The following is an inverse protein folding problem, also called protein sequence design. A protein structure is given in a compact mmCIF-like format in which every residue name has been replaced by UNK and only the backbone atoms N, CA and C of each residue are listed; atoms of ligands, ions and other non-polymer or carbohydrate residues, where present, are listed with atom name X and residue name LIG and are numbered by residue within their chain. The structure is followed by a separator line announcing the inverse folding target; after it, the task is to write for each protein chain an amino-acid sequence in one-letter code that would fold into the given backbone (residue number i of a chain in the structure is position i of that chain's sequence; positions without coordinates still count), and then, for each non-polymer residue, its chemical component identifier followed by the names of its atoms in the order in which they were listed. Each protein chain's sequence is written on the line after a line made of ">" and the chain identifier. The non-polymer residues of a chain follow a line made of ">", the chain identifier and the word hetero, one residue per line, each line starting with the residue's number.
data_IF_012325663904
#
_entry.id   IF_012325663904
#
_cell.length_a   1.000
_cell.length_b   1.000
_cell.length_c   1.000
_cell.angle_alpha   90.00
_cell.angle_beta   90.00
_cell.angle_gamma   90.00
#
_symmetry.space_group_name_H-M   'P 1'
#
loop_
_entity.id
_entity.type
_entity.pdbx_description
1 polymer ?
#
# COMPACT_ATOMS: atom_id res chain seq x y z
N UNK A 1 -29.51 -12.45 -45.15
CA UNK A 1 -28.18 -11.67 -46.23
C UNK A 1 -27.96 -9.96 -46.06
N UNK A 2 -29.17 -9.54 -45.52
CA UNK A 2 -29.38 -8.35 -44.74
C UNK A 2 -28.48 -7.80 -43.87
N UNK A 3 -29.17 -8.52 -42.64
CA UNK A 3 -28.37 -8.59 -41.27
C UNK A 3 -26.77 -8.60 -41.48
N UNK A 4 -25.94 -9.51 -42.13
CA UNK A 4 -24.90 -9.80 -42.28
C UNK A 4 -23.90 -8.34 -42.90
N UNK A 5 -24.38 -7.46 -43.89
CA UNK A 5 -24.15 -6.24 -44.24
C UNK A 5 -24.06 -5.39 -43.30
N UNK A 6 -24.97 -5.11 -42.73
CA UNK A 6 -25.31 -4.09 -41.08
C UNK A 6 -23.83 -4.24 -40.30
N UNK A 7 -23.43 -5.61 -40.61
CA UNK A 7 -22.75 -5.66 -39.23
C UNK A 7 -21.30 -5.61 -39.17
N UNK A 8 -20.88 -6.35 -40.74
CA UNK A 8 -19.62 -5.45 -41.95
C UNK A 8 -19.71 -3.61 -42.14
N UNK A 9 -20.38 -3.00 -41.61
CA UNK A 9 -20.65 -1.76 -41.88
C UNK A 9 -19.96 -0.72 -40.39
N UNK A 10 -21.01 -1.52 -39.80
CA UNK A 10 -20.72 -1.50 -38.58
C UNK A 10 -18.67 -1.61 -37.71
N UNK A 11 -18.42 -2.47 -38.22
CA UNK A 11 -17.46 -2.87 -37.88
C UNK A 11 -16.18 -1.90 -38.42
N UNK A 12 -16.74 -1.91 -40.02
CA UNK A 12 -15.25 -1.05 -40.53
C UNK A 12 -15.38 0.15 -40.28
N UNK A 13 -16.65 0.82 -39.55
CA UNK A 13 -16.75 2.33 -39.29
C UNK A 13 -16.39 2.75 -37.75
N UNK A 14 -16.21 2.11 -37.05
CA UNK A 14 -15.25 1.01 -35.51
C UNK A 14 -14.33 1.39 -36.03
N UNK A 15 -13.56 0.52 -37.18
CA UNK A 15 -12.01 0.58 -37.43
C UNK A 15 -11.91 1.78 -38.53
N UNK A 16 -11.97 2.59 -38.93
CA UNK A 16 -12.13 3.83 -39.12
C UNK A 16 -12.12 5.17 -38.32
N UNK A 17 -13.28 4.87 -37.45
CA UNK A 17 -12.86 5.84 -36.15
C UNK A 17 -11.76 5.66 -35.49
N UNK A 18 -10.80 4.86 -35.61
CA UNK A 18 -10.07 4.61 -34.48
C UNK A 18 -8.86 4.66 -35.48
N UNK A 19 -8.79 5.03 -36.25
CA UNK A 19 -7.65 5.79 -37.55
C UNK A 19 -7.45 6.52 -37.84
N UNK A 20 -8.61 7.63 -37.19
CA UNK A 20 -8.78 9.63 -37.53
C UNK A 20 -8.13 9.87 -36.22
N UNK A 21 -7.91 9.55 -34.95
CA UNK A 21 -7.43 10.29 -34.02
C UNK A 21 -6.20 10.37 -33.62
N UNK A 22 -5.14 9.87 -34.62
CA UNK A 22 -3.87 10.28 -34.36
C UNK A 22 -3.52 11.78 -35.14
N UNK A 23 -3.75 12.63 -34.19
CA UNK A 23 -3.49 14.19 -34.55
C UNK A 23 -2.17 13.73 -34.29
N UNK A 24 -1.13 13.26 -35.43
CA UNK A 24 -0.01 13.22 -35.85
C UNK A 24 0.78 14.89 -34.83
N UNK A 25 0.95 14.99 -33.79
CA UNK A 25 1.74 16.37 -33.10
C UNK A 25 2.88 15.96 -33.77
N UNK A 26 3.37 16.94 -34.56
CA UNK A 26 4.69 17.53 -34.84
C UNK A 26 6.01 16.86 -33.63
N UNK A 27 6.70 16.30 -34.46
CA UNK A 27 7.55 15.63 -33.86
C UNK A 27 8.78 16.53 -33.97
N UNK A 28 8.31 17.26 -33.55
CA UNK A 28 9.72 18.07 -33.42
C UNK A 28 10.52 18.45 -31.79
N UNK A 29 11.15 17.52 -31.39
CA UNK A 29 12.30 17.29 -30.25
C UNK A 29 12.00 19.22 -29.78
N UNK A 30 12.00 19.69 -28.44
CA UNK A 30 11.82 20.82 -28.07
C UNK A 30 13.17 20.91 -27.32
N UNK A 31 14.09 22.01 -27.14
CA UNK A 31 14.83 22.33 -26.28
C UNK A 31 14.51 22.67 -24.86
N UNK A 32 15.27 22.28 -24.04
CA UNK A 32 15.15 22.36 -22.47
C UNK A 32 14.70 23.42 -22.20
N UNK A 33 14.65 24.80 -22.63
CA UNK A 33 14.86 26.42 -23.16
C UNK A 33 13.00 26.66 -23.42
N UNK A 34 12.14 25.77 -24.14
CA UNK A 34 10.99 25.50 -24.70
C UNK A 34 10.08 25.09 -23.57
N UNK A 35 10.59 24.87 -22.26
CA UNK A 35 9.97 24.48 -21.49
C UNK A 35 9.25 25.25 -20.49
N UNK A 36 8.47 26.00 -20.09
CA UNK A 36 7.77 26.66 -19.33
C UNK A 36 7.12 25.90 -17.79
N UNK A 37 6.40 24.96 -18.04
CA UNK A 37 5.84 24.23 -16.79
C UNK A 37 5.88 22.97 -16.76
N UNK A 38 5.85 22.71 -15.69
CA UNK A 38 5.22 20.97 -15.61
C UNK A 38 3.56 20.87 -15.13
N UNK A 39 2.76 19.78 -15.56
CA UNK A 39 1.55 19.57 -15.78
C UNK A 39 1.20 18.05 -15.47
N UNK A 40 -0.26 17.86 -15.33
CA UNK A 40 -0.84 16.79 -15.31
C UNK A 40 0.16 15.36 -14.88
N UNK A 41 0.62 15.70 -13.82
CA UNK A 41 1.05 14.31 -12.57
C UNK A 41 0.39 13.74 -12.39
N UNK A 42 0.63 12.53 -12.39
CA UNK A 42 0.27 11.51 -11.39
C UNK A 42 1.13 10.62 -11.03
N UNK A 43 0.97 9.74 -9.65
CA UNK A 43 1.96 8.44 -9.82
C UNK A 43 0.78 7.20 -9.26
N UNK A 44 0.95 5.87 -9.88
CA UNK A 44 0.37 5.07 -9.78
C UNK A 44 1.38 3.95 -9.72
N UNK A 45 0.49 3.06 -8.94
CA UNK A 45 1.35 1.29 -8.66
C UNK A 45 -0.04 0.54 -10.01
N UNK A 46 0.55 -0.13 -10.60
CA UNK A 46 0.62 -1.17 -10.90
C UNK A 46 0.69 -2.54 -10.44
N UNK A 47 0.11 -3.22 -10.13
CA UNK A 47 -0.25 -4.50 -9.74
C UNK A 47 0.52 -5.90 -10.65
N UNK A 48 -0.22 -5.55 -11.76
CA UNK A 48 0.31 -6.66 -12.88
C UNK A 48 1.41 -6.52 -13.14
N UNK A 49 2.45 -5.46 -13.22
CA UNK A 49 3.58 -5.48 -13.20
C UNK A 49 4.65 -5.00 -12.14
N UNK A 50 4.00 -4.81 -10.82
CA UNK A 50 4.55 -4.75 -10.07
C UNK A 50 5.72 -3.42 -10.09
N UNK A 51 5.45 -2.38 -10.17
CA UNK A 51 6.35 -1.20 -10.69
C UNK A 51 5.26 -0.07 -10.35
N UNK A 52 5.60 1.20 -10.60
CA UNK A 52 5.29 2.39 -10.05
C UNK A 52 5.05 3.21 -11.32
N UNK A 53 4.41 3.96 -11.92
CA UNK A 53 4.53 4.89 -13.09
C UNK A 53 4.09 6.60 -12.59
N UNK A 54 5.27 7.05 -12.84
CA UNK A 54 5.32 8.66 -12.86
C UNK A 54 4.51 9.14 -14.00
N UNK A 55 3.56 10.13 -14.35
CA UNK A 55 3.45 10.86 -15.32
C UNK A 55 3.97 12.20 -14.88
N UNK A 56 4.20 12.97 -16.05
CA UNK A 56 4.48 14.29 -16.17
C UNK A 56 4.59 14.66 -17.54
N UNK A 57 3.77 16.09 -17.37
CA UNK A 57 3.58 16.63 -18.54
C UNK A 57 4.52 17.82 -19.38
N UNK A 58 5.39 18.54 -20.18
CA UNK A 58 6.00 19.64 -20.25
C UNK A 58 5.28 20.42 -20.67
N UNK A 59 5.01 21.76 -20.42
CA UNK A 59 4.43 22.62 -21.65
C UNK A 59 5.24 23.71 -21.89
N UNK A 60 4.76 24.42 -23.43
CA UNK A 60 6.09 24.81 -23.77
C UNK A 60 5.17 26.95 -23.05
N UNK A 61 5.47 28.00 -23.39
CA UNK A 61 4.95 29.24 -23.30
C UNK A 61 3.63 29.71 -23.94
N UNK A 62 3.11 29.01 -24.71
CA UNK A 62 1.68 29.01 -24.83
C UNK A 62 0.52 27.61 -24.11
N UNK A 63 1.50 27.09 -23.37
CA UNK A 63 -0.32 25.97 -22.59
C UNK A 63 0.38 25.09 -23.44
N UNK A 64 0.77 24.89 -24.43
CA UNK A 64 0.68 23.58 -25.21
C UNK A 64 1.89 22.59 -24.45
N UNK A 65 1.49 21.20 -24.77
CA UNK A 65 2.00 19.98 -24.48
C UNK A 65 3.16 19.45 -24.99
N UNK A 66 4.49 19.47 -24.94
CA UNK A 66 5.69 19.28 -25.73
C UNK A 66 5.79 18.28 -25.07
N UNK A 67 7.25 17.47 -26.33
CA UNK A 67 7.96 16.40 -25.96
C UNK A 67 9.59 17.13 -25.82
N UNK A 68 10.60 16.96 -24.64
CA UNK A 68 11.22 17.00 -25.03
C UNK A 68 12.66 16.09 -24.09
N UNK A 69 13.55 15.70 -24.43
CA UNK A 69 14.63 14.73 -24.32
C UNK A 69 15.14 15.87 -22.73
N UNK A 70 15.11 15.07 -21.91
CA UNK A 70 15.45 15.79 -20.13
C UNK A 70 15.50 14.72 -19.56
N UNK A 71 17.02 15.13 -18.35
CA UNK A 71 16.98 14.39 -16.97
C UNK A 71 15.98 14.44 -16.05
N UNK A 72 15.82 13.78 -15.33
CA UNK A 72 14.77 14.09 -14.14
C UNK A 72 15.37 13.14 -12.67
N UNK A 73 15.68 14.08 -11.66
CA UNK A 73 16.16 13.21 -10.83
C UNK A 73 14.70 13.58 -9.68
N UNK A 74 14.23 12.43 -9.07
CA UNK A 74 13.02 11.64 -9.00
C UNK A 74 13.38 11.35 -7.41
N UNK A 75 12.54 11.93 -6.34
CA UNK A 75 12.68 11.72 -5.37
C UNK A 75 11.51 11.31 -4.31
N UNK A 76 11.30 10.48 -3.86
CA UNK A 76 10.46 10.16 -2.94
C UNK A 76 10.76 9.85 -1.65
N UNK A 77 9.79 10.62 -0.79
CA UNK A 77 9.82 10.71 0.52
C UNK A 77 8.79 10.71 1.31
N UNK A 78 8.29 9.63 2.35
CA UNK A 78 7.18 9.16 3.23
C UNK A 78 7.01 10.61 4.51
N UNK A 79 5.44 10.41 4.52
CA UNK A 79 4.65 11.05 5.58
C UNK A 79 6.01 10.98 6.85
N UNK A 80 6.44 10.30 6.82
CA UNK A 80 7.05 10.28 8.13
C UNK A 80 8.58 10.89 7.57
N UNK A 81 9.50 11.47 6.66
CA UNK A 81 10.30 12.09 6.22
C UNK A 81 11.54 11.33 6.10
N UNK A 82 10.95 9.83 5.77
CA UNK A 82 11.96 9.19 4.85
C UNK A 82 12.38 8.83 3.79
N UNK A 83 13.47 9.32 2.51
CA UNK A 83 13.70 9.51 1.60
C UNK A 83 13.39 7.46 1.49
N UNK A 84 12.31 7.05 0.19
CA UNK A 84 12.33 5.42 0.12
C UNK A 84 12.88 5.43 -1.08
N UNK A 85 13.11 6.50 -2.06
CA UNK A 85 13.45 6.13 -3.64
C UNK A 85 14.33 7.36 -3.46
N UNK A 86 15.28 7.41 -3.99
CA UNK A 86 15.60 8.61 -5.32
C UNK A 86 17.06 8.17 -6.47
N UNK A 87 16.70 8.77 -7.53
CA UNK A 87 17.14 7.98 -8.88
C UNK A 87 17.55 9.19 -9.89
N UNK A 88 18.25 9.16 -10.57
CA UNK A 88 18.18 9.78 -12.09
C UNK A 88 17.77 9.27 -12.97
N UNK A 89 17.07 9.52 -14.18
CA UNK A 89 16.39 8.82 -15.13
C UNK A 89 16.38 9.87 -16.24
N UNK A 90 16.99 9.51 -17.60
CA UNK A 90 16.57 10.26 -18.71
C UNK A 90 15.12 9.71 -19.28
N UNK A 91 14.80 10.70 -19.77
CA UNK A 91 13.83 10.75 -20.53
C UNK A 91 13.59 11.49 -21.93
N UNK A 92 13.30 10.72 -22.78
CA UNK A 92 13.42 10.98 -24.27
C UNK A 92 12.00 11.29 -24.54
N UNK A 93 12.10 12.11 -25.71
CA UNK A 93 10.40 12.75 -26.68
C UNK A 93 10.04 11.76 -26.98
N UNK A 94 10.70 10.21 -27.20
CA UNK A 94 10.26 9.24 -27.45
C UNK A 94 9.29 8.23 -26.13
N UNK A 95 9.57 8.75 -25.13
CA UNK A 95 8.46 8.23 -23.46
C UNK A 95 7.30 9.06 -23.30
N UNK A 96 7.01 10.37 -24.29
CA UNK A 96 5.88 11.07 -23.99
C UNK A 96 4.99 10.42 -24.84
N UNK A 97 3.67 10.19 -24.25
CA UNK A 97 2.79 9.37 -24.94
C UNK A 97 1.25 10.39 -24.55
N UNK A 98 0.10 9.98 -25.81
CA UNK A 98 -1.64 10.35 -25.64
C UNK A 98 -1.95 9.46 -24.54
N UNK A 99 -2.68 10.79 -23.35
CA UNK A 99 -3.50 9.62 -22.54
C UNK A 99 -4.43 10.33 -21.87
N UNK A 100 -5.70 9.73 -21.93
CA UNK A 100 -7.18 10.47 -21.66
C UNK A 100 -7.68 9.88 -20.76
N UNK A 101 -7.55 11.71 -19.60
CA UNK A 101 -8.36 11.56 -18.37
C UNK A 101 -10.24 11.77 -18.51
N UNK A 102 -10.52 11.04 -17.79
CA UNK A 102 -12.18 11.74 -17.68
C UNK A 102 -12.53 12.77 -17.25
N UNK A 103 -11.41 13.42 -16.23
CA UNK A 103 -11.53 14.76 -16.13
C UNK A 103 -10.33 15.66 -16.36
N UNK A 104 -9.26 15.94 -16.89
CA UNK A 104 -8.12 16.52 -17.04
C UNK A 104 -8.57 16.46 -19.21
N UNK A 105 -9.44 15.38 -19.58
CA UNK A 105 -9.04 15.32 -21.06
C UNK A 105 -7.78 14.93 -21.80
N UNK A 106 -7.96 14.82 -22.91
CA UNK A 106 -6.07 14.53 -23.62
C UNK A 106 -5.09 15.43 -22.96
N UNK A 107 -4.11 14.47 -22.85
CA UNK A 107 -2.49 15.11 -22.06
C UNK A 107 -1.59 14.26 -22.38
N UNK A 108 -0.59 14.68 -22.80
CA UNK A 108 0.96 14.10 -23.55
C UNK A 108 1.74 14.21 -22.09
N UNK A 109 2.22 12.74 -22.22
CA UNK A 109 2.83 12.68 -21.07
C UNK A 109 3.94 12.01 -21.30
N UNK A 110 5.03 11.79 -20.39
CA UNK A 110 6.06 10.86 -19.96
C UNK A 110 5.71 10.14 -19.37
N UNK A 111 5.51 8.57 -19.33
CA UNK A 111 5.53 7.45 -18.20
C UNK A 111 6.76 7.16 -18.07
N UNK A 112 7.14 7.34 -16.35
CA UNK A 112 8.63 6.93 -16.12
C UNK A 112 8.50 5.65 -15.16
N UNK A 113 8.96 4.19 -15.50
CA UNK A 113 8.50 3.53 -14.67
C UNK A 113 9.77 3.32 -13.22
N UNK A 114 9.17 2.78 -12.25
CA UNK A 114 9.88 2.93 -11.56
C UNK A 114 9.67 1.24 -10.69
N UNK A 115 10.26 0.24 -10.84
CA UNK A 115 10.52 -0.95 -9.98
C UNK A 115 10.00 -0.99 -8.82
N UNK A 116 8.89 -1.78 -8.16
CA UNK A 116 8.72 -1.36 -6.85
C UNK A 116 10.07 -2.13 -6.14
N UNK A 117 10.57 -2.54 -6.55
CA UNK A 117 12.26 -3.61 -5.62
C UNK A 117 12.90 -2.55 -5.41
N UNK A 118 13.02 -1.42 -6.41
CA UNK A 118 13.72 0.03 -6.27
C UNK A 118 13.35 1.36 -5.12
N UNK A 119 12.38 0.72 -4.61
CA UNK A 119 11.44 1.57 -3.73
C UNK A 119 11.98 1.00 -2.38
N UNK A 120 12.44 2.13 -1.32
CA UNK A 120 12.40 1.00 -0.25
C UNK A 120 11.69 0.43 0.99
N UNK A 121 11.50 -0.11 1.64
CA UNK A 121 10.02 -0.40 2.38
C UNK A 121 10.16 0.63 3.56
N UNK A 122 9.48 1.24 3.95
CA UNK A 122 9.52 2.49 4.19
C UNK A 122 8.34 2.47 6.02
N UNK A 123 8.08 3.44 6.37
CA UNK A 123 7.31 3.44 7.81
C UNK A 123 6.13 4.28 7.98
N UNK A 124 5.72 4.32 6.60
CA UNK A 124 4.44 5.04 5.62
C UNK A 124 4.44 4.24 4.48
N UNK A 125 2.89 4.48 3.96
CA UNK A 125 2.59 4.14 3.08
C UNK A 125 2.28 5.09 2.31
N UNK A 126 2.05 6.64 2.92
CA UNK A 126 2.11 7.39 2.09
C UNK A 126 3.39 8.41 2.18
N UNK A 127 2.90 9.30 0.99
CA UNK A 127 4.32 10.00 0.91
C UNK A 127 4.05 11.27 0.00
N UNK A 128 5.25 11.97 -0.59
CA UNK A 128 5.24 13.13 -2.10
C UNK A 128 6.41 12.62 -3.08
N UNK A 129 5.78 13.16 -3.80
CA UNK A 129 7.10 12.81 -5.21
C UNK A 129 7.91 14.48 -5.42
N UNK A 130 9.05 14.37 -5.34
CA UNK A 130 9.55 15.95 -6.10
C UNK A 130 10.23 15.21 -7.20
N UNK A 131 10.41 16.40 -8.27
CA UNK A 131 11.19 16.04 -9.21
C UNK A 131 12.06 17.14 -9.86
N UNK A 132 13.34 16.94 -10.27
CA UNK A 132 13.82 18.05 -10.68
C UNK A 132 14.18 17.82 -12.33
N UNK A 133 13.83 18.28 -12.93
CA UNK A 133 14.17 18.33 -14.55
C UNK A 133 15.11 19.55 -14.68
N UNK A 134 15.93 18.51 -15.48
CA UNK A 134 17.31 19.05 -16.36
C UNK A 134 17.52 18.55 -17.49
N UNK A 135 18.57 19.36 -17.74
CA UNK A 135 19.37 19.05 -19.34
C UNK A 135 20.90 19.43 -19.13
N UNK A 136 21.88 18.99 -19.31
CA UNK A 136 23.28 19.05 -18.87
C UNK A 136 23.42 20.08 -17.86
N UNK A 137 23.82 21.64 -17.69
CA UNK A 137 23.72 21.95 -16.99
C UNK A 137 23.00 23.51 -16.44
N UNK A 138 21.84 22.80 -17.82
CA UNK A 138 20.52 23.27 -17.16
C UNK A 138 19.79 22.78 -16.31
N UNK A 139 18.94 23.43 -15.33
CA UNK A 139 17.91 23.23 -14.34
C UNK A 139 16.76 23.92 -14.81
N UNK A 140 15.56 23.32 -15.42
CA UNK A 140 14.50 24.11 -15.33
C UNK A 140 13.58 24.07 -14.42
N UNK A 141 13.07 22.87 -13.45
CA UNK A 141 12.57 22.84 -12.02
C UNK A 141 13.41 22.27 -11.07
N UNK A 142 13.59 22.64 -10.05
CA UNK A 142 13.89 22.38 -9.00
C UNK A 142 12.87 21.41 -8.05
N UNK A 143 13.42 20.16 -7.22
CA UNK A 143 12.27 20.14 -6.13
C UNK A 143 10.91 19.85 -6.07
N UNK A 144 10.68 20.32 -7.41
CA UNK A 144 8.67 20.27 -7.60
C UNK A 144 8.15 18.88 -6.77
N UNK A 145 7.45 19.56 -5.92
CA UNK A 145 6.38 18.77 -5.28
C UNK A 145 4.95 18.29 -6.94
N UNK A 146 5.00 16.72 -7.08
CA UNK A 146 4.40 16.78 -7.89
C UNK A 146 3.20 15.40 -7.75
N UNK A 147 3.26 15.21 -6.42
CA UNK A 147 2.09 14.35 -5.99
C UNK A 147 2.02 13.40 -4.52
N UNK A 148 0.62 13.39 -3.79
CA UNK A 148 0.89 13.17 -2.98
C UNK A 148 0.38 11.41 -3.33
N UNK A 149 1.53 10.35 -2.46
CA UNK A 149 1.38 9.39 -2.63
C UNK A 149 0.71 8.21 -1.86
N UNK A 150 -0.02 7.40 -2.39
CA UNK A 150 -0.58 6.25 -1.37
C UNK A 150 -0.44 4.77 -2.25
N UNK A 151 -0.18 3.81 -1.19
CA UNK A 151 0.66 2.35 -1.58
C UNK A 151 2.58 2.26 -1.75
N UNK A 152 2.76 3.07 -1.06
CA UNK A 152 4.09 2.89 -1.29
C UNK A 152 4.37 1.34 0.02
N UNK A 153 5.34 0.72 -0.77
CA UNK A 153 5.95 -0.36 0.40
C UNK A 153 6.17 0.20 1.44
N UNK A 154 5.72 -0.91 2.88
CA UNK A 154 5.79 -0.71 3.73
C UNK A 154 6.84 -2.14 4.50
N UNK A 155 7.46 -1.36 5.27
CA UNK A 155 8.15 -2.59 6.37
C UNK A 155 7.53 -3.88 6.79
N UNK A 156 7.64 -4.99 7.00
CA UNK A 156 6.95 -5.76 7.65
C UNK A 156 6.85 -5.81 9.00
N UNK A 157 6.04 -6.20 9.74
CA UNK A 157 6.68 -6.51 11.45
C UNK A 157 6.62 -7.70 11.87
N UNK A 158 7.13 -8.32 13.25
CA UNK A 158 7.46 -9.17 13.70
C UNK A 158 6.49 -9.50 14.68
N UNK A 159 5.94 -10.40 14.97
CA UNK A 159 5.14 -10.65 16.35
C UNK A 159 5.77 -11.37 17.22
N UNK A 160 6.03 -11.54 18.29
CA UNK A 160 6.35 -12.89 19.02
C UNK A 160 5.17 -13.07 20.40
N UNK A 161 4.64 -14.04 20.07
CA UNK A 161 3.87 -14.70 21.27
C UNK A 161 4.45 -15.43 22.17
N UNK A 162 4.65 -14.40 23.74
CA UNK A 162 5.50 -15.32 24.77
C UNK A 162 4.63 -16.23 25.42
N UNK A 163 5.31 -17.07 25.68
CA UNK A 163 5.58 -18.39 26.83
C UNK A 163 4.20 -19.81 26.20
N UNK A 164 4.34 -19.59 24.88
CA UNK A 164 3.42 -20.28 23.78
C UNK A 164 4.19 -21.69 24.07
N UNK A 165 3.60 -22.96 24.56
CA UNK A 165 1.80 -22.80 24.85
C UNK A 165 2.29 -22.74 26.37
N UNK A 166 0.85 -21.50 26.32
CA UNK A 166 0.81 -21.01 27.85
C UNK A 166 -0.49 -21.47 28.59
N UNK A 167 -0.71 -21.41 29.68
CA UNK A 167 -1.70 -22.13 30.25
C UNK A 167 -2.19 -20.72 31.02
N UNK A 168 -3.61 -20.26 30.92
CA UNK A 168 -4.30 -19.45 31.89
C UNK A 168 -5.34 -19.86 32.79
N UNK A 169 -5.24 -19.38 33.79
CA UNK A 169 -6.45 -19.33 34.47
C UNK A 169 -7.54 -18.82 34.51
N UNK A 170 -8.55 -18.91 34.24
CA UNK A 170 -9.82 -18.41 34.31
C UNK A 170 -10.77 -18.19 35.25
N UNK A 171 -10.78 -16.87 36.36
CA UNK A 171 -11.37 -16.98 37.82
C UNK A 171 -12.68 -16.57 37.27
N UNK A 172 -13.67 -16.83 38.30
CA UNK A 172 -15.32 -17.07 38.95
C UNK A 172 -15.07 -15.85 39.61
N UNK A 173 -15.96 -15.02 39.99
CA UNK A 173 -16.96 -13.88 40.66
C UNK A 173 -16.09 -14.28 42.16
N UNK A 174 -16.01 -15.48 42.57
CA UNK A 174 -15.47 -15.94 43.72
C UNK A 174 -13.88 -15.92 44.11
N UNK A 175 -13.32 -15.19 42.72
CA UNK A 175 -12.05 -15.43 42.85
C UNK A 175 -11.03 -16.98 42.67
N UNK A 176 -11.98 -17.92 42.82
CA UNK A 176 -11.58 -19.26 42.61
C UNK A 176 -11.23 -19.67 40.87
N UNK A 177 -10.32 -20.21 40.43
CA UNK A 177 -10.29 -21.43 39.04
C UNK A 177 -11.32 -21.61 38.64
N UNK A 178 -12.43 -21.36 38.11
CA UNK A 178 -13.11 -22.42 37.32
C UNK A 178 -12.84 -22.97 35.90
N UNK A 179 -12.13 -22.62 35.43
CA UNK A 179 -11.15 -23.47 34.14
C UNK A 179 -9.89 -23.14 34.09
N UNK A 180 -9.18 -23.93 33.08
CA UNK A 180 -7.99 -23.74 32.50
C UNK A 180 -8.07 -23.33 31.28
N UNK A 181 -7.63 -22.66 30.41
CA UNK A 181 -7.42 -22.11 28.74
C UNK A 181 -5.61 -23.00 28.53
N UNK A 182 -5.33 -23.44 27.78
CA UNK A 182 -3.88 -23.69 27.13
C UNK A 182 -4.22 -23.04 25.74
N UNK A 183 -3.07 -21.89 25.63
CA UNK A 183 -2.92 -21.42 23.59
C UNK A 183 -1.91 -22.27 23.72
N UNK A 184 -2.33 -22.86 22.27
CA UNK A 184 -1.18 -23.83 22.25
C UNK A 184 -0.17 -23.38 20.33
N UNK A 185 -1.05 -23.01 19.76
CA UNK A 185 -0.61 -22.00 18.72
C UNK A 185 -0.59 -20.36 18.76
N UNK A 186 -0.26 -19.81 18.13
CA UNK A 186 -0.45 -18.53 17.06
C UNK A 186 0.28 -18.12 16.08
N UNK A 187 -0.21 -17.52 15.03
CA UNK A 187 -0.19 -17.37 13.84
C UNK A 187 -0.30 -15.46 13.78
N UNK A 188 0.13 -14.80 12.85
CA UNK A 188 -0.44 -13.72 12.39
C UNK A 188 -0.45 -13.43 11.16
N UNK A 189 -1.45 -12.37 9.97
CA UNK A 189 -0.93 -11.75 9.04
C UNK A 189 -0.79 -10.27 9.16
N UNK A 190 0.26 -9.72 8.54
CA UNK A 190 0.10 -8.13 8.77
C UNK A 190 -0.51 -7.80 7.16
N UNK A 191 -1.81 -7.63 7.39
CA UNK A 191 -2.30 -6.65 6.23
C UNK A 191 -1.92 -5.15 5.69
N UNK A 192 -1.05 -4.52 4.99
CA UNK A 192 -0.59 -2.98 4.45
C UNK A 192 -1.06 -2.51 4.05
N UNK A 193 -2.84 -2.94 3.25
CA UNK A 193 -3.48 -2.00 2.21
C UNK A 193 -4.39 -0.98 3.08
N UNK A 194 -4.35 0.70 2.68
CA UNK A 194 -4.71 1.68 3.28
C UNK A 194 -4.76 1.37 4.44
N UNK A 195 -5.11 1.01 6.09
CA UNK A 195 -5.03 1.00 7.34
C UNK A 195 -3.66 -0.24 7.80
N UNK A 196 -2.42 0.01 7.96
CA UNK A 196 -2.33 -0.97 8.42
C UNK A 196 -2.78 -1.65 9.55
N UNK A 197 -2.99 -3.15 9.25
CA UNK A 197 -3.62 -3.78 10.61
C UNK A 197 -3.07 -5.06 10.90
N UNK A 198 -2.68 -5.49 12.20
CA UNK A 198 -2.32 -6.56 12.19
C UNK A 198 -3.40 -7.97 12.70
N UNK A 199 -3.69 -9.01 12.03
CA UNK A 199 -4.82 -9.70 12.42
C UNK A 199 -4.30 -11.18 13.19
N UNK A 200 -4.28 -11.70 14.39
CA UNK A 200 -3.81 -12.30 14.73
C UNK A 200 -4.32 -13.71 15.12
N UNK A 201 -3.99 -14.71 14.58
CA UNK A 201 -4.99 -15.90 14.93
C UNK A 201 -4.07 -16.87 15.62
N UNK A 202 -5.39 -17.30 16.84
CA UNK A 202 -4.89 -18.27 17.47
C UNK A 202 -5.49 -20.04 17.92
N UNK A 203 -5.21 -20.95 18.54
CA UNK A 203 -5.75 -21.88 19.01
C UNK A 203 -5.15 -22.44 19.70
N UNK A 204 -6.22 -23.83 20.01
CA UNK A 204 -5.97 -23.80 22.21
C UNK A 204 -7.00 -24.94 22.41
N UNK A 205 -6.87 -25.28 23.71
CA UNK A 205 -8.08 -26.53 24.09
C UNK A 205 -7.94 -25.58 25.52
N UNK A 206 -9.20 -26.10 26.46
CA UNK A 206 -9.63 -26.14 27.48
C UNK A 206 -9.35 -27.50 28.06
N UNK A 207 -8.29 -27.70 29.65
CA UNK A 207 -8.04 -28.17 29.93
C UNK A 207 -8.10 -29.00 31.10
N UNK A 208 -9.14 -28.09 32.14
CA UNK A 208 -9.96 -28.21 32.94
C UNK A 208 -11.18 -26.88 32.89
N UNK A 209 -11.87 -27.59 33.75
CA UNK A 209 -13.54 -27.12 34.75
C UNK A 209 -14.60 -27.42 33.65
N UNK A 210 -15.53 -26.86 34.07
CA UNK A 210 -16.89 -27.82 33.36
C UNK A 210 -17.26 -27.06 32.06
N UNK A 211 -18.26 -27.15 31.83
CA UNK A 211 -18.97 -26.42 30.62
C UNK A 211 -19.53 -25.02 31.10
N UNK A 212 -18.60 -24.08 30.75
CA UNK A 212 -19.90 -22.75 31.02
C UNK A 212 -19.91 -21.69 29.59
N UNK A 213 -21.17 -21.29 29.77
CA UNK A 213 -21.41 -20.15 28.60
C UNK A 213 -20.64 -19.65 27.70
N UNK A 214 -19.40 -19.36 28.72
CA UNK A 214 -17.92 -18.64 27.69
C UNK A 214 -16.85 -18.68 28.51
N UNK A 215 -16.06 -18.88 28.54
CA UNK A 215 -14.39 -18.36 29.38
C UNK A 215 -13.48 -17.13 28.50
N UNK A 216 -13.59 -16.69 29.53
CA UNK A 216 -12.78 -15.18 29.30
C UNK A 216 -10.98 -14.91 29.79
N UNK A 217 -10.18 -14.83 28.95
CA UNK A 217 -9.28 -14.66 28.42
C UNK A 217 -8.74 -13.09 27.97
N UNK A 218 -7.30 -12.66 28.82
CA UNK A 218 -7.14 -11.45 28.63
C UNK A 218 -5.93 -11.59 27.27
N UNK A 219 -5.36 -10.33 26.29
CA UNK A 219 -4.37 -10.52 25.98
C UNK A 219 -4.12 -8.57 26.26
N UNK A 220 -2.88 -8.87 26.03
CA UNK A 220 -1.77 -7.19 25.83
C UNK A 220 -0.91 -7.43 24.39
N UNK A 221 -0.35 -6.63 23.96
CA UNK A 221 0.26 -5.82 22.68
C UNK A 221 1.01 -5.13 23.43
N UNK A 222 2.51 -5.03 23.43
CA UNK A 222 3.65 -4.59 23.33
C UNK A 222 4.62 -3.99 22.23
N UNK A 223 5.00 -2.94 22.17
CA UNK A 223 5.96 -2.74 20.96
C UNK A 223 7.50 -2.77 21.71
N UNK A 224 8.61 -2.77 20.86
CA UNK A 224 9.81 -3.08 21.51
C UNK A 224 10.25 -2.28 22.39
N UNK A 225 9.93 -1.37 22.67
CA UNK A 225 9.95 -0.30 23.93
C UNK A 225 9.73 -0.64 25.16
N UNK A 226 8.26 -1.92 25.21
CA UNK A 226 7.56 -2.21 26.40
C UNK A 226 6.59 -1.05 26.19
N UNK A 227 6.23 -0.52 25.38
CA UNK A 227 4.79 0.34 25.87
C UNK A 227 3.45 -0.70 25.08
N UNK A 228 2.52 -0.48 25.88
CA UNK A 228 1.11 -1.17 25.72
C UNK A 228 0.52 -0.70 24.02
N UNK A 229 0.55 -1.23 23.77
CA UNK A 229 -0.07 -0.61 22.31
C UNK A 229 -2.02 -0.96 22.11
N UNK A 230 -2.18 -2.34 22.76
CA UNK A 230 -3.54 -2.95 22.50
C UNK A 230 -3.97 -4.00 23.54
N UNK A 231 -4.83 -4.17 24.11
CA UNK A 231 -5.51 -4.97 24.76
C UNK A 231 -6.84 -5.11 25.24
N UNK A 232 -6.91 -6.59 25.18
CA UNK A 232 -8.89 -6.51 25.08
C UNK A 232 -8.97 -8.01 25.62
N UNK A 233 -10.30 -8.35 25.87
CA UNK A 233 -10.92 -9.30 26.02
C UNK A 233 -10.84 -10.90 24.94
N UNK A 234 -10.80 -11.75 25.61
CA UNK A 234 -11.20 -12.65 23.95
C UNK A 234 -12.19 -13.83 25.38
N UNK A 235 -13.78 -13.91 24.76
CA UNK A 235 -14.53 -14.85 24.92
C UNK A 235 -14.77 -15.87 24.08
N UNK A 236 -14.28 -17.22 24.75
CA UNK A 236 -14.16 -18.68 24.25
C UNK A 236 -15.56 -18.98 24.32
N UNK A 237 -16.11 -19.52 23.40
CA UNK A 237 -17.47 -20.32 23.48
C UNK A 237 -17.74 -21.30 24.09
N UNK A 238 -18.62 -21.72 24.97
CA UNK A 238 -18.94 -23.15 25.84
C UNK A 238 -18.30 -24.04 25.76
N UNK A 239 -17.12 -24.22 26.01
CA UNK A 239 -16.52 -25.03 25.90
C UNK A 239 -16.09 -25.69 26.98
N UNK A 240 -15.66 -27.52 26.89
CA UNK A 240 -15.69 -28.60 28.28
C UNK A 240 -14.47 -28.84 28.16
N UNK A 241 -13.98 -29.25 29.36
CA UNK A 241 -12.49 -30.12 29.52
C UNK A 241 -12.21 -31.04 28.37
N UNK A 242 -11.35 -30.68 27.51
CA UNK A 242 -10.90 -31.74 26.73
C UNK A 242 -11.33 -30.96 24.99
N UNK A 243 -12.36 -30.26 24.83
CA UNK A 243 -12.29 -29.24 23.75
C UNK A 243 -11.59 -28.65 23.05
N UNK A 244 -11.31 -28.48 22.20
CA UNK A 244 -10.14 -27.52 21.28
C UNK A 244 -11.02 -26.67 20.43
N UNK A 245 -10.42 -24.93 20.72
CA UNK A 245 -11.03 -24.31 19.93
C UNK A 245 -9.65 -24.12 18.52
N UNK A 246 -10.35 -23.29 17.90
CA UNK A 246 -8.99 -23.07 15.98
C UNK A 246 -9.70 -21.61 15.77
N UNK A 247 -8.59 -20.92 15.78
CA UNK A 247 -8.90 -20.21 14.44
C UNK A 247 -9.81 -18.56 15.01
N UNK A 248 -9.58 -18.75 16.33
CA UNK A 248 -9.60 -17.39 17.22
C UNK A 248 -9.10 -16.52 17.13
N UNK A 249 -9.64 -14.68 16.69
CA UNK A 249 -8.54 -13.89 16.04
C UNK A 249 -8.64 -12.23 16.47
N UNK A 250 -7.77 -11.83 16.91
CA UNK A 250 -7.73 -10.68 17.15
C UNK A 250 -7.30 -9.67 16.06
N UNK A 251 -7.97 -8.25 16.08
CA UNK A 251 -6.98 -7.72 14.97
C UNK A 251 -6.39 -6.43 15.65
N UNK A 252 -5.59 -6.03 15.16
CA UNK A 252 -5.17 -5.14 16.21
C UNK A 252 -4.88 -3.69 14.77
N UNK A 253 -5.19 -2.57 15.08
CA UNK A 253 -4.90 -1.30 13.90
C UNK A 253 -3.71 -0.56 14.90
N UNK A 254 -3.32 0.76 14.16
CA UNK A 254 -2.70 1.44 14.85
C UNK A 254 -0.71 0.56 14.74
N UNK A 255 -0.50 -0.22 13.50
CA UNK A 255 0.27 -0.90 13.90
C UNK A 255 1.58 0.04 13.19
N UNK A 256 2.42 0.33 13.04
CA UNK A 256 3.59 0.59 12.92
C UNK A 256 4.80 -0.57 11.92
N UNK A 257 4.78 -0.01 11.28
CA UNK A 257 5.41 -0.71 10.24
C UNK A 257 7.40 -1.08 10.47
N UNK A 258 7.53 -1.83 10.34
CA UNK A 258 9.03 -2.00 10.69
C UNK A 258 9.21 -2.44 12.25
N UNK A 259 8.10 -2.44 12.84
CA UNK A 259 8.09 -2.92 14.30
C UNK A 259 8.11 -4.11 15.05
N UNK A 260 8.71 -4.33 15.78
CA UNK A 260 8.85 -5.96 16.99
C UNK A 260 7.65 -5.76 18.03
N UNK A 261 6.89 -6.48 18.00
CA UNK A 261 5.40 -6.45 18.85
C UNK A 261 5.62 -8.19 19.71
N UNK A 262 5.44 -7.83 20.57
CA UNK A 262 5.17 -8.62 22.06
C UNK A 262 3.67 -9.39 22.08
N UNK A 263 3.08 -10.53 22.22
CA UNK A 263 1.76 -10.57 22.75
C UNK A 263 1.97 -11.35 23.71
N UNK A 264 1.29 -11.30 24.30
CA UNK A 264 1.50 -11.99 26.41
C UNK A 264 -0.71 -11.91 26.07
N UNK A 265 -0.66 -13.67 26.20
CA UNK A 265 -2.21 -14.25 27.11
C UNK A 265 -2.11 -13.89 28.75
N UNK A 266 -3.02 -13.23 29.34
CA UNK A 266 -3.11 -13.01 30.79
C UNK A 266 -4.69 -13.67 30.87
N UNK A 267 -4.59 -13.85 32.47
CA UNK A 267 -5.60 -14.32 33.33
C UNK A 267 -6.33 -12.69 32.88
N UNK A 268 -8.66 -12.85 32.87
CA UNK A 268 -8.78 -11.49 33.27
C UNK A 268 -9.23 -11.23 34.35
N UNK A 269 -9.03 -10.40 34.65
CA UNK A 269 -9.37 -9.50 36.00
C UNK A 269 -10.82 -8.52 36.48
N UNK A 270 -11.48 -9.06 37.09
CA UNK A 270 -12.63 -8.68 37.31
C UNK A 270 -12.59 -7.28 37.65
#
# INVERSE_FOLDING_TARGET
>A
MKTMKKIVAVFLAIIMSSLCGCAFMSTTINSIDDIEALKGWSFQYNSGTNDYSLFFGLLNSNDEYIAADVDVDIRIINDTGEEVYSATKSVTSEDFGNYESQVAGEQYLADVRIPASDIKNGTSNNGTVYLTVYKDDTVRFDEVNCSALYCLPIADVQLTAEGIPVEINVQGYDGNTQSIIQITDVSYVYEKDFTPQLKITFSGQKTYGNSSDYDVISYKLYDSSGYLIDSGNIYLDALTAGDKFKDDSITVYDITPGENYKLLFTEYNW
#
